data_IF_387154297338
#
_entry.id   IF_387154297338
#
_cell.length_a   1.000
_cell.length_b   1.000
_cell.length_c   1.000
_cell.angle_alpha   90.00
_cell.angle_beta   90.00
_cell.angle_gamma   90.00
#
_symmetry.space_group_name_H-M   'P 1'
#
loop_
_entity.id
_entity.type
_entity.pdbx_description
1 polymer ?
#
# COMPACT_ATOMS: atom_id res chain seq x y z
N UNK A 1 15.98 28.35 -27.71
CA UNK A 1 15.16 27.48 -26.10
C UNK A 1 15.22 28.00 -25.15
N UNK A 2 14.12 28.55 -24.95
CA UNK A 2 14.11 29.50 -23.59
C UNK A 2 14.88 28.82 -22.14
N UNK A 3 15.20 29.10 -21.52
CA UNK A 3 15.77 28.64 -19.86
C UNK A 3 14.14 29.20 -19.11
N UNK A 4 13.95 27.78 -19.06
CA UNK A 4 12.65 27.79 -18.07
C UNK A 4 13.52 28.29 -16.73
N UNK A 5 12.25 29.00 -16.19
CA UNK A 5 12.60 29.60 -14.62
C UNK A 5 12.81 28.64 -13.88
N UNK A 6 13.72 28.00 -13.13
CA UNK A 6 14.02 26.59 -12.15
C UNK A 6 12.89 26.25 -11.26
N UNK A 7 11.66 27.31 -11.19
CA UNK A 7 10.94 26.72 -10.55
C UNK A 7 9.96 26.38 -11.21
N UNK A 8 9.58 26.55 -12.55
CA UNK A 8 8.86 25.91 -13.58
C UNK A 8 9.02 24.45 -14.20
N UNK A 9 10.22 23.97 -13.84
CA UNK A 9 10.67 22.81 -14.25
C UNK A 9 10.02 21.79 -13.41
N UNK A 10 10.28 21.92 -12.14
CA UNK A 10 9.05 21.19 -10.67
C UNK A 10 7.77 20.82 -11.69
N UNK A 11 6.76 21.25 -12.39
CA UNK A 11 5.74 21.54 -13.00
C UNK A 11 5.50 21.32 -14.02
N UNK A 12 6.45 21.05 -14.79
CA UNK A 12 6.41 20.13 -16.35
C UNK A 12 6.86 18.75 -16.36
N UNK A 13 6.08 17.58 -16.60
CA UNK A 13 6.82 16.56 -16.59
C UNK A 13 7.95 15.97 -17.36
N UNK A 14 8.44 16.40 -18.36
CA UNK A 14 9.27 16.40 -19.21
C UNK A 14 10.48 17.72 -19.32
N UNK A 15 10.33 18.38 -18.44
CA UNK A 15 11.21 19.71 -18.38
C UNK A 15 12.54 18.90 -17.91
N UNK A 16 13.71 19.54 -18.62
CA UNK A 16 15.13 18.94 -18.24
C UNK A 16 15.30 19.69 -16.38
N UNK A 17 15.68 19.05 -15.72
CA UNK A 17 16.12 19.39 -14.26
C UNK A 17 17.52 18.87 -13.60
N UNK A 18 18.56 19.65 -13.24
CA UNK A 18 19.44 19.39 -12.55
C UNK A 18 18.86 18.34 -11.13
N UNK A 19 20.59 17.34 -10.85
CA UNK A 19 20.09 16.26 -9.94
C UNK A 19 19.58 17.35 -8.71
N UNK A 20 20.79 18.37 -8.18
CA UNK A 20 20.68 18.57 -7.40
C UNK A 20 19.24 19.56 -6.89
N UNK A 21 18.27 19.60 -7.79
CA UNK A 21 16.99 20.12 -7.61
C UNK A 21 15.55 18.60 -7.69
N UNK A 22 16.15 18.21 -8.24
CA UNK A 22 15.67 16.60 -8.58
C UNK A 22 15.63 15.77 -7.39
N UNK A 23 16.95 16.18 -6.89
CA UNK A 23 16.71 14.94 -5.52
C UNK A 23 15.84 15.31 -3.90
N UNK A 24 16.22 17.06 -3.70
CA UNK A 24 15.22 17.15 -2.58
C UNK A 24 13.47 16.87 -3.11
N UNK A 25 13.44 16.92 -4.13
CA UNK A 25 12.02 16.70 -4.72
C UNK A 25 11.56 15.13 -4.50
N UNK A 26 12.90 14.61 -5.08
CA UNK A 26 12.51 12.77 -5.34
C UNK A 26 11.93 12.24 -3.83
N UNK A 27 13.12 13.07 -3.02
CA UNK A 27 13.23 12.39 -1.48
C UNK A 27 11.75 12.33 -1.07
N UNK A 28 11.27 14.03 -1.23
CA UNK A 28 9.98 14.22 -0.50
C UNK A 28 9.08 13.41 -0.83
N UNK A 29 8.76 13.01 -2.28
CA UNK A 29 7.93 11.68 -2.60
C UNK A 29 8.19 10.76 -1.71
N UNK A 30 9.15 10.02 -1.81
CA UNK A 30 9.96 9.01 -1.09
C UNK A 30 9.80 8.60 0.51
N UNK A 31 9.58 9.43 0.92
CA UNK A 31 9.62 9.82 2.17
C UNK A 31 8.19 9.39 2.99
N UNK A 32 7.56 10.35 1.76
CA UNK A 32 5.66 10.13 1.83
C UNK A 32 5.13 8.58 1.64
N UNK A 33 6.04 7.65 1.11
CA UNK A 33 5.88 6.67 0.50
C UNK A 33 6.08 5.44 1.31
N UNK A 34 7.66 5.51 1.83
CA UNK A 34 8.41 4.44 2.26
C UNK A 34 7.98 3.69 3.36
N UNK A 35 7.16 3.80 4.85
CA UNK A 35 6.78 3.29 5.33
C UNK A 35 5.33 2.53 4.64
N UNK A 36 4.62 3.35 3.93
CA UNK A 36 3.43 2.90 3.07
C UNK A 36 3.76 1.50 2.24
N UNK A 37 4.78 1.67 1.87
CA UNK A 37 5.48 0.74 0.75
C UNK A 37 6.11 -0.75 1.72
N UNK A 38 6.00 -0.60 2.85
CA UNK A 38 7.15 -1.63 3.67
C UNK A 38 5.86 -2.15 4.72
N UNK A 39 4.99 -1.45 5.22
CA UNK A 39 3.97 -1.20 5.78
C UNK A 39 2.96 -2.92 5.35
N UNK A 40 2.37 -3.07 3.94
CA UNK A 40 2.17 -4.46 4.23
C UNK A 40 2.61 -6.28 4.32
N UNK A 41 4.04 -5.50 3.88
CA UNK A 41 5.03 -6.69 3.98
C UNK A 41 5.15 -6.98 5.59
N UNK A 42 5.25 -5.89 6.47
CA UNK A 42 5.60 -6.14 7.96
C UNK A 42 4.28 -6.87 8.54
N UNK A 43 3.12 -6.30 7.96
CA UNK A 43 1.90 -7.24 8.84
C UNK A 43 1.40 -8.40 7.79
N UNK A 44 1.49 -9.19 6.82
CA UNK A 44 1.48 -10.24 6.47
C UNK A 44 2.76 -11.09 6.73
N UNK A 45 4.03 -10.85 6.85
CA UNK A 45 5.09 -11.63 7.44
C UNK A 45 4.95 -12.32 8.84
N UNK A 46 4.28 -10.74 9.19
CA UNK A 46 3.72 -11.17 11.00
C UNK A 46 2.35 -12.20 10.90
N UNK A 47 1.42 -11.81 9.96
CA UNK A 47 -0.01 -13.00 9.97
C UNK A 47 1.00 -14.06 9.75
N UNK A 48 1.80 -14.16 8.51
CA UNK A 48 2.01 -15.91 8.37
C UNK A 48 2.74 -16.28 9.52
N UNK A 49 3.69 -15.55 10.38
CA UNK A 49 4.24 -16.33 11.41
C UNK A 49 5.83 -16.14 11.15
N UNK A 50 6.27 -15.76 10.11
CA UNK A 50 7.47 -15.30 9.59
C UNK A 50 8.32 -13.94 9.76
N UNK A 51 8.26 -13.64 11.03
CA UNK A 51 8.42 -11.89 10.71
C UNK A 51 9.89 -12.04 12.07
N UNK A 52 10.18 -13.33 12.49
CA UNK A 52 10.93 -13.32 13.43
C UNK A 52 12.10 -14.85 13.55
N UNK A 53 12.29 -15.33 14.49
CA UNK A 53 12.62 -16.13 14.86
C UNK A 53 14.07 -16.80 14.06
N UNK A 54 13.51 -18.09 13.52
CA UNK A 54 14.42 -18.38 12.44
C UNK A 54 14.47 -17.91 10.73
N UNK A 55 13.30 -16.71 10.79
CA UNK A 55 13.12 -16.44 9.58
C UNK A 55 13.40 -14.92 9.39
N UNK A 56 13.87 -14.31 10.73
CA UNK A 56 14.74 -13.15 10.62
C UNK A 56 15.36 -12.41 9.62
N UNK A 57 16.27 -13.38 8.96
CA UNK A 57 16.76 -12.77 7.44
C UNK A 57 16.02 -12.85 6.36
N UNK A 58 15.19 -13.78 6.42
CA UNK A 58 13.98 -13.70 5.38
C UNK A 58 13.44 -12.60 5.67
N UNK A 59 13.02 -12.21 6.69
CA UNK A 59 11.95 -11.19 6.75
C UNK A 59 13.04 -9.70 6.26
N UNK A 60 13.81 -9.56 6.66
CA UNK A 60 14.97 -8.39 6.26
C UNK A 60 14.96 -8.19 4.58
N UNK A 61 15.11 -10.08 4.19
CA UNK A 61 15.26 -9.68 2.20
C UNK A 61 14.10 -9.41 1.39
N UNK A 62 13.07 -9.86 2.58
CA UNK A 62 11.81 -9.37 1.76
C UNK A 62 11.76 -7.68 1.91
N UNK A 63 11.95 -7.11 3.03
CA UNK A 63 11.58 -5.96 2.82
C UNK A 63 13.04 -4.68 2.11
N UNK A 64 14.23 -5.64 2.05
CA UNK A 64 15.26 -5.02 1.22
C UNK A 64 14.58 -5.08 -0.11
N UNK A 65 13.92 -6.63 -0.85
CA UNK A 65 13.15 -6.68 -2.08
C UNK A 65 11.88 -5.47 -2.22
N UNK A 66 11.18 -5.25 -1.02
CA UNK A 66 10.48 -4.07 -1.62
C UNK A 66 10.67 -3.20 -1.46
N UNK A 67 11.65 -2.17 -1.15
CA UNK A 67 12.35 -1.24 -1.70
C UNK A 67 13.33 -1.13 -3.65
N UNK A 68 13.76 -2.35 -3.71
CA UNK A 68 14.45 -2.18 -4.46
C UNK A 68 13.31 -2.62 -6.01
N UNK A 69 12.57 -3.26 -5.70
CA UNK A 69 11.46 -3.32 -6.64
C UNK A 69 10.64 -2.33 -6.44
N UNK A 70 10.18 -1.37 -5.81
CA UNK A 70 9.33 -0.45 -5.83
C UNK A 70 10.18 0.74 -6.58
N UNK A 71 11.50 0.59 -6.46
CA UNK A 71 12.08 1.65 -7.29
C UNK A 71 12.39 1.44 -8.77
N UNK A 72 12.26 0.30 -9.07
CA UNK A 72 12.32 -0.44 -10.58
C UNK A 72 11.12 -0.09 -11.05
N UNK A 73 10.08 -0.76 -10.50
CA UNK A 73 8.96 -0.27 -10.76
C UNK A 73 8.65 0.56 -11.26
N UNK A 74 8.58 1.96 -10.41
CA UNK A 74 8.92 3.16 -10.28
C UNK A 74 9.45 3.62 -11.89
N UNK A 75 10.39 3.46 -11.86
CA UNK A 75 11.53 3.69 -13.56
C UNK A 75 10.61 3.28 -14.63
N UNK A 76 10.18 2.28 -14.76
CA UNK A 76 9.14 1.54 -15.52
C UNK A 76 8.18 2.62 -16.30
N UNK A 77 7.44 2.48 -14.93
CA UNK A 77 6.21 3.19 -14.78
C UNK A 77 6.39 5.21 -15.62
N UNK A 78 7.93 5.40 -15.19
CA UNK A 78 7.97 6.51 -15.41
C UNK A 78 8.63 6.90 -17.12
N UNK A 79 9.19 6.13 -17.92
CA UNK A 79 10.33 5.98 -18.12
C UNK A 79 10.02 4.83 -19.61
N UNK A 80 8.49 3.88 -19.37
CA UNK A 80 8.18 3.51 -20.40
C UNK A 80 8.86 2.45 -21.06
N UNK A 81 8.55 0.93 -21.19
CA UNK A 81 9.73 0.07 -21.64
C UNK A 81 8.18 -0.45 -22.75
N UNK A 82 8.33 -0.41 -24.24
CA UNK A 82 7.14 -0.45 -24.85
C UNK A 82 5.96 -0.02 -24.73
N UNK A 83 5.32 -1.15 -24.36
CA UNK A 83 3.60 -0.87 -23.80
C UNK A 83 3.18 -0.92 -22.47
N UNK A 84 4.53 -1.15 -21.59
CA UNK A 84 4.74 -1.24 -20.61
C UNK A 84 5.30 0.53 -19.54
N UNK A 85 4.44 0.77 -18.74
CA UNK A 85 4.46 2.10 -17.86
C UNK A 85 3.50 2.93 -18.76
N UNK A 86 2.98 4.01 -17.91
CA UNK A 86 1.70 5.31 -18.85
C UNK A 86 2.45 6.33 -18.76
N UNK A 87 3.94 6.80 -18.78
CA UNK A 87 4.65 7.95 -18.56
C UNK A 87 3.97 8.92 -18.06
N UNK A 88 3.73 8.33 -16.19
CA UNK A 88 2.61 9.33 -16.09
C UNK A 88 3.50 9.68 -14.25
N UNK A 89 3.30 10.85 -13.51
CA UNK A 89 3.98 11.47 -12.52
C UNK A 89 3.61 10.46 -11.21
N UNK A 90 3.59 8.99 -11.21
CA UNK A 90 3.36 8.31 -10.27
C UNK A 90 4.22 7.32 -9.07
N UNK A 91 4.57 7.47 -8.31
CA UNK A 91 5.01 6.21 -7.88
C UNK A 91 4.71 4.87 -7.23
N UNK A 92 5.53 3.65 -7.72
CA UNK A 92 4.86 2.53 -7.51
C UNK A 92 5.09 1.88 -6.50
N UNK A 93 4.60 0.67 -5.54
CA UNK A 93 4.99 0.19 -4.34
C UNK A 93 4.48 -0.80 -4.21
N UNK A 94 4.64 -1.47 -2.71
CA UNK A 94 3.59 -2.44 -2.42
C UNK A 94 2.29 -2.20 -2.48
N UNK A 95 1.23 -2.65 -2.63
CA UNK A 95 0.09 -2.91 -2.34
C UNK A 95 -0.79 -3.26 -0.87
N UNK A 96 -1.61 -2.12 -0.21
CA UNK A 96 -2.23 -2.28 0.94
C UNK A 96 -3.52 -3.21 0.44
N UNK A 97 -3.84 -2.82 -0.23
CA UNK A 97 -5.42 -3.77 -1.01
C UNK A 97 -5.50 -4.83 -0.65
N UNK A 98 -4.32 -5.67 -0.99
CA UNK A 98 -4.14 -7.00 -0.82
C UNK A 98 -4.07 -7.37 0.75
N UNK A 99 -3.93 -6.67 1.91
CA UNK A 99 -3.64 -7.38 2.93
C UNK A 99 -4.53 -8.02 3.54
N UNK A 100 -6.28 -7.61 3.45
CA UNK A 100 -7.30 -8.07 3.64
C UNK A 100 -7.72 -9.62 3.21
N UNK A 101 -7.14 -10.40 1.74
CA UNK A 101 -7.49 -11.12 1.17
C UNK A 101 -5.92 -12.05 1.46
N UNK A 102 -5.04 -11.53 1.61
CA UNK A 102 -3.50 -12.08 1.77
C UNK A 102 -4.04 -13.21 3.53
N UNK A 103 -4.56 -12.34 4.18
CA UNK A 103 -4.91 -12.69 5.87
C UNK A 103 -5.90 -13.72 5.13
N UNK A 104 -6.40 -13.55 4.71
CA UNK A 104 -7.77 -14.47 4.28
C UNK A 104 -7.25 -16.21 4.12
N UNK A 105 -6.04 -15.83 2.69
CA UNK A 105 -5.04 -17.32 2.41
C UNK A 105 -4.50 -17.57 3.73
N UNK A 106 -3.71 -16.57 4.65
CA UNK A 106 -3.11 -17.39 6.03
C UNK A 106 -3.97 -17.73 6.68
N UNK A 107 -5.11 -17.42 7.00
CA UNK A 107 -6.37 -18.31 7.58
C UNK A 107 -6.36 -19.52 7.01
N UNK A 108 -6.83 -19.58 5.70
CA UNK A 108 -7.38 -20.75 4.66
C UNK A 108 -6.33 -21.55 5.27
N UNK A 109 -4.65 -21.62 4.88
CA UNK A 109 -3.62 -22.45 4.62
C UNK A 109 -2.49 -22.41 5.92
N UNK A 110 -2.96 -21.87 7.06
CA UNK A 110 -2.62 -22.43 8.21
C UNK A 110 -1.24 -21.38 8.39
N UNK A 111 -0.82 -20.58 7.71
CA UNK A 111 0.25 -19.55 8.13
C UNK A 111 1.56 -20.71 7.35
N UNK A 112 2.37 -19.67 8.04
CA UNK A 112 3.97 -20.44 7.46
C UNK A 112 4.55 -19.88 6.07
N UNK A 113 5.71 -20.28 6.03
CA UNK A 113 6.26 -20.30 4.21
C UNK A 113 5.45 -20.82 3.46
N UNK A 114 4.84 -21.82 3.74
CA UNK A 114 4.00 -22.62 2.80
C UNK A 114 2.93 -21.10 2.25
N UNK A 115 1.69 -20.84 3.10
CA UNK A 115 0.68 -19.97 2.78
C UNK A 115 1.53 -18.73 1.94
N UNK A 116 2.76 -17.82 2.52
CA UNK A 116 3.53 -16.82 1.99
C UNK A 116 3.71 -17.25 0.38
N UNK A 117 4.62 -18.65 0.01
CA UNK A 117 5.12 -19.05 -0.91
C UNK A 117 3.36 -19.27 -1.61
N UNK A 118 2.58 -19.09 -1.41
CA UNK A 118 1.28 -19.44 -2.15
C UNK A 118 0.29 -18.18 -2.57
N UNK A 119 0.79 -16.90 -1.49
CA UNK A 119 0.59 -15.84 -1.46
C UNK A 119 1.26 -15.20 -3.11
N UNK A 120 2.62 -15.49 -2.76
CA UNK A 120 3.59 -15.43 -4.35
C UNK A 120 2.75 -15.87 -5.73
N UNK A 121 2.77 -17.27 -5.39
CA UNK A 121 2.12 -17.94 -6.52
C UNK A 121 0.99 -17.27 -7.47
N UNK A 122 0.11 -17.22 -6.39
CA UNK A 122 -0.92 -15.86 -6.52
C UNK A 122 -1.11 -15.11 -6.99
N UNK A 123 0.35 -14.44 -6.58
CA UNK A 123 0.56 -12.97 -6.88
C UNK A 123 1.17 -12.84 -8.28
N UNK A 124 2.05 -13.86 -8.40
CA UNK A 124 2.63 -14.38 -10.05
C UNK A 124 1.32 -13.96 -10.95
N UNK A 125 0.63 -15.46 -10.60
CA UNK A 125 -0.62 -15.32 -11.66
C UNK A 125 -1.56 -14.13 -12.21
N UNK A 126 -1.39 -13.43 -10.58
CA UNK A 126 -2.66 -12.09 -10.57
C UNK A 126 -2.16 -10.96 -11.43
N UNK A 127 -0.67 -10.90 -11.48
CA UNK A 127 -0.06 -9.69 -12.11
C UNK A 127 0.08 -9.86 -13.17
N UNK A 128 0.54 -11.38 -14.31
CA UNK A 128 -0.22 -11.20 -15.53
C UNK A 128 -1.66 -11.22 -15.81
N UNK A 129 -2.58 -11.43 -14.92
CA UNK A 129 -3.72 -11.54 -15.61
C UNK A 129 -4.06 -9.61 -15.60
N UNK A 130 -3.86 -8.77 -14.54
CA UNK A 130 -3.68 -7.89 -14.69
C UNK A 130 -3.19 -7.19 -15.61
N UNK A 131 -2.34 -7.73 -15.85
CA UNK A 131 -1.41 -7.00 -17.39
C UNK A 131 -2.06 -7.10 -18.51
N UNK A 132 -2.85 -8.60 -18.40
CA UNK A 132 -3.61 -8.50 -19.73
C UNK A 132 -5.19 -7.69 -19.69
N UNK A 133 -5.32 -7.34 -18.67
CA UNK A 133 -6.73 -6.54 -18.63
C UNK A 133 -6.21 -5.22 -19.11
N UNK A 134 -4.99 -4.44 -18.79
CA UNK A 134 -4.10 -3.29 -19.44
C UNK A 134 -4.72 -3.20 -20.78
N UNK A 135 -4.55 -4.22 -21.60
CA UNK A 135 -4.37 -4.52 -23.26
C UNK A 135 -5.88 -3.89 -23.56
N UNK A 136 -7.05 -4.49 -22.45
CA UNK A 136 -8.40 -4.41 -22.77
C UNK A 136 -8.87 -3.45 -22.24
N UNK A 137 -8.22 -2.58 -21.81
CA UNK A 137 -8.46 -1.47 -20.50
C UNK A 137 -9.65 -0.52 -21.58
N UNK A 138 -9.48 -0.23 -22.78
CA UNK A 138 -10.22 0.79 -23.44
C UNK A 138 -11.67 0.47 -23.19
N UNK A 139 -12.08 -0.53 -23.71
CA UNK A 139 -13.70 -1.05 -23.15
C UNK A 139 -14.25 -1.22 -22.57
N UNK A 140 -13.17 -1.42 -20.97
CA UNK A 140 -13.56 -1.99 -19.39
C UNK A 140 -13.36 -0.60 -18.94
N UNK A 141 -13.33 0.66 -19.49
CA UNK A 141 -13.31 1.79 -18.99
C UNK A 141 -14.37 2.50 -18.16
N UNK A 142 -15.57 2.18 -18.91
CA UNK A 142 -16.78 2.41 -19.13
C UNK A 142 -17.79 1.77 -17.65
N UNK A 143 -16.84 0.83 -17.16
CA UNK A 143 -17.41 -0.07 -16.26
C UNK A 143 -16.46 0.78 -15.19
N UNK A 144 -15.74 1.49 -14.54
CA UNK A 144 -14.94 1.95 -14.08
C UNK A 144 -15.07 3.72 -13.81
N UNK A 145 -16.33 4.05 -13.82
CA UNK A 145 -16.45 5.78 -13.30
C UNK A 145 -15.77 6.01 -12.26
N UNK A 146 -15.92 7.47 -11.82
CA UNK A 146 -14.86 8.20 -10.76
C UNK A 146 -15.90 7.54 -9.58
N UNK A 147 -17.25 7.37 -9.44
CA UNK A 147 -18.24 7.57 -8.69
C UNK A 147 -17.97 5.35 -8.42
N UNK A 148 -17.38 4.30 -8.81
CA UNK A 148 -17.16 3.68 -9.20
C UNK A 148 -15.57 3.17 -8.04
N UNK A 149 -14.75 3.62 -9.34
CA UNK A 149 -13.06 3.73 -8.25
C UNK A 149 -13.46 4.10 -7.16
N UNK A 150 -13.78 5.30 -6.89
CA UNK A 150 -13.80 6.24 -5.27
C UNK A 150 -14.29 5.17 -4.31
N UNK A 151 -15.50 4.21 -4.97
CA UNK A 151 -16.11 3.74 -3.78
C UNK A 151 -14.97 2.50 -3.62
N UNK A 152 -14.71 1.92 -4.35
CA UNK A 152 -13.53 0.82 -4.17
C UNK A 152 -12.51 1.71 -3.59
N UNK A 153 -11.36 2.20 -3.78
CA UNK A 153 -10.72 3.04 -3.05
C UNK A 153 -11.00 3.35 -1.69
N UNK A 154 -12.52 3.98 -1.41
CA UNK A 154 -12.68 4.46 0.00
C UNK A 154 -12.74 2.66 0.79
N UNK A 155 -13.61 1.65 0.37
CA UNK A 155 -13.78 0.65 0.75
C UNK A 155 -12.46 -0.30 1.09
N UNK A 156 -11.54 0.01 0.23
CA UNK A 156 -10.13 -0.30 0.57
C UNK A 156 -9.51 0.03 1.85
N UNK A 157 -9.46 1.91 1.98
CA UNK A 157 -9.25 2.27 2.80
C UNK A 157 -10.12 2.03 4.53
N UNK A 158 -11.23 2.10 4.71
CA UNK A 158 -12.25 1.65 5.78
C UNK A 158 -12.09 0.00 6.57
N UNK A 159 -11.33 -0.77 4.99
CA UNK A 159 -10.99 -2.14 5.78
C UNK A 159 -10.07 -2.52 6.35
N UNK A 160 -8.79 -1.21 6.00
CA UNK A 160 -7.44 -1.62 6.58
C UNK A 160 -7.40 -0.41 7.70
N UNK A 161 -8.47 0.45 8.38
CA UNK A 161 -8.29 0.56 9.12
C UNK A 161 -8.32 0.27 10.58
N UNK A 162 -8.97 -1.04 10.62
CA UNK A 162 -8.90 -2.08 11.11
C UNK A 162 -7.58 -3.11 11.30
N UNK A 163 -6.66 -2.80 10.72
CA UNK A 163 -5.54 -3.42 10.88
C UNK A 163 -5.02 -2.87 11.26
N UNK A 164 -4.92 -1.14 11.00
CA UNK A 164 -4.46 -0.05 12.02
C UNK A 164 -4.30 -0.06 13.03
N UNK A 165 -5.55 0.06 13.38
CA UNK A 165 -5.75 -0.17 15.31
C UNK A 165 -5.51 -1.35 15.52
N UNK A 166 -5.29 -2.29 15.08
CA UNK A 166 -4.79 -3.80 15.04
C UNK A 166 -3.00 -3.77 15.67
N UNK A 167 -2.83 -3.31 14.66
CA UNK A 167 -0.98 -2.63 14.79
C UNK A 167 -0.66 -1.45 16.13
N UNK A 168 -2.08 -0.74 16.13
CA UNK A 168 -1.85 0.62 16.96
C UNK A 168 -1.53 -0.44 18.99
N UNK A 169 -2.19 -1.11 18.56
CA UNK A 169 -2.69 -2.31 19.94
C UNK A 169 -1.32 -2.82 20.11
N UNK A 170 -0.57 -2.61 19.38
CA UNK A 170 0.76 -3.75 19.71
C UNK A 170 0.67 -4.73 18.89
N UNK A 171 -0.16 -5.61 17.95
CA UNK A 171 -0.64 -6.24 17.33
C UNK A 171 -1.48 -7.53 17.87
N UNK A 172 -2.00 -8.14 17.19
CA UNK A 172 -3.19 -8.89 17.14
C UNK A 172 -2.37 -10.24 18.27
N UNK A 173 -0.79 -10.88 17.86
CA UNK A 173 -0.26 -11.81 18.27
C UNK A 173 0.56 -11.49 19.47
N UNK A 174 0.49 -10.20 19.93
CA UNK A 174 1.47 -9.58 21.33
C UNK A 174 0.61 -9.90 22.45
N UNK A 175 1.80 -10.48 23.31
CA UNK A 175 1.05 -11.03 24.99
C UNK A 175 0.76 -9.60 25.57
N UNK A 176 0.97 -8.44 25.35
CA UNK A 176 0.84 -7.50 25.52
C UNK A 176 -0.03 -6.67 24.56
N UNK A 177 -0.88 -7.20 24.17
CA UNK A 177 -1.83 -6.38 23.36
C UNK A 177 -2.77 -5.22 23.81
N UNK A 178 -2.87 -3.79 23.42
CA UNK A 178 -3.85 -3.31 23.74
C UNK A 178 -3.42 -2.65 25.16
N UNK A 179 -2.24 -3.21 25.65
CA UNK A 179 -1.24 -2.30 26.73
C UNK A 179 -1.07 -0.74 26.72
N UNK A 180 -1.02 -0.17 27.62
CA UNK A 180 -1.08 0.91 27.87
C UNK A 180 0.02 1.84 27.06
N UNK A 181 1.09 1.30 27.71
CA UNK A 181 2.89 1.42 27.09
C UNK A 181 2.49 1.37 25.23
N UNK A 182 1.90 0.48 24.80
CA UNK A 182 1.48 0.10 23.25
C UNK A 182 0.55 1.26 22.47
N UNK A 183 -0.40 1.52 23.60
CA UNK A 183 -1.38 2.74 23.53
C UNK A 183 -0.79 4.23 23.07
N UNK A 184 -0.58 4.17 24.35
CA UNK A 184 0.46 5.70 24.34
C UNK A 184 1.61 5.90 23.31
N UNK A 185 2.50 4.72 23.01
CA UNK A 185 3.52 4.68 21.98
C UNK A 185 3.00 5.21 20.74
N UNK A 186 1.80 4.89 20.18
CA UNK A 186 1.19 4.53 18.93
C UNK A 186 0.40 5.76 18.76
N UNK A 187 0.11 6.53 20.17
CA UNK A 187 -0.98 8.22 20.02
C UNK A 187 0.12 8.56 20.03
N UNK A 188 2.07 8.81 19.97
CA UNK A 188 2.59 9.66 20.61
C UNK A 188 2.72 9.78 18.98
N UNK A 189 3.23 8.67 18.52
CA UNK A 189 3.48 8.74 16.97
C UNK A 189 2.51 9.32 15.77
N UNK A 190 1.12 9.43 16.49
CA UNK A 190 0.01 10.14 15.43
C UNK A 190 0.14 10.93 15.97
N UNK A 191 0.20 11.63 17.20
CA UNK A 191 0.25 13.08 17.13
C UNK A 191 1.22 14.00 16.84
N UNK A 192 2.53 13.18 16.57
CA UNK A 192 3.77 14.09 15.90
C UNK A 192 3.65 13.83 14.46
N UNK A 193 2.68 13.27 13.48
CA UNK A 193 2.58 13.27 12.67
C UNK A 193 1.48 14.00 12.06
N UNK A 194 0.64 14.11 12.76
CA UNK A 194 0.02 15.49 12.70
C UNK A 194 0.35 16.73 13.29
N UNK A 195 1.23 16.60 14.06
CA UNK A 195 1.83 18.21 13.95
C UNK A 195 2.52 18.47 13.02
N UNK A 196 3.87 17.63 12.37
CA UNK A 196 4.39 18.09 10.97
C UNK A 196 3.29 18.30 9.87
N UNK A 197 2.25 17.64 9.83
CA UNK A 197 1.73 17.31 8.88
C UNK A 197 1.13 18.83 8.31
N UNK A 198 0.47 19.26 9.73
CA UNK A 198 -0.41 20.57 9.95
C UNK A 198 0.20 21.91 10.34
N UNK A 199 1.12 21.75 10.94
CA UNK A 199 1.96 23.08 11.71
C UNK A 199 3.52 23.02 10.83
N UNK A 200 3.47 22.42 9.46
CA UNK A 200 5.16 22.58 8.97
C UNK A 200 4.82 22.75 7.77
N UNK A 201 5.07 22.71 6.59
CA UNK A 201 5.34 23.28 5.03
C UNK A 201 6.35 22.32 4.42
N UNK A 202 5.82 21.96 2.95
CA UNK A 202 7.40 21.74 2.13
C UNK A 202 7.90 20.11 2.27
N UNK A 203 8.88 20.12 2.90
CA UNK A 203 9.24 18.57 3.25
C UNK A 203 9.16 18.57 4.44
N UNK A 204 8.66 18.92 5.16
CA UNK A 204 8.51 18.58 6.78
C UNK A 204 7.64 17.65 6.92
N UNK A 205 6.58 18.65 6.08
CA UNK A 205 4.76 18.07 6.26
C UNK A 205 4.93 17.14 5.23
N UNK A 206 5.68 17.18 4.23
CA UNK A 206 5.56 15.38 3.31
C UNK A 206 6.39 14.06 3.68
N UNK A 207 7.46 14.55 4.73
CA UNK A 207 7.72 13.69 5.10
C UNK A 207 7.01 13.03 6.75
N UNK A 208 5.92 13.76 7.02
CA UNK A 208 5.61 13.41 8.85
C UNK A 208 5.25 12.22 9.15
N UNK A 209 5.13 11.34 8.38
CA UNK A 209 5.07 9.88 8.58
C UNK A 209 5.92 9.43 9.07
N UNK A 210 7.19 9.42 7.84
CA UNK A 210 8.35 9.06 8.59
C UNK A 210 9.06 9.60 10.12
N UNK A 211 8.82 10.83 9.87
CA UNK A 211 9.22 11.89 11.44
C UNK A 211 8.51 11.27 12.34
N UNK A 212 7.27 10.77 12.32
CA UNK A 212 6.46 10.45 13.59
C UNK A 212 7.32 8.91 13.84
N UNK A 213 7.35 8.23 12.66
CA UNK A 213 7.97 6.71 12.92
C UNK A 213 9.35 6.59 13.88
N UNK A 214 10.27 8.13 13.25
CA UNK A 214 11.34 7.87 13.60
C UNK A 214 11.15 8.43 14.92
N UNK A 215 10.62 9.26 15.36
CA UNK A 215 9.98 9.82 17.15
C UNK A 215 9.67 8.70 17.85
N UNK A 216 9.05 7.73 17.30
CA UNK A 216 8.61 6.42 17.94
C UNK A 216 9.29 5.61 18.44
N UNK A 217 10.30 5.52 17.29
CA UNK A 217 11.42 4.38 17.09
C UNK A 217 12.72 4.85 18.73
N UNK A 218 12.60 6.33 18.94
CA UNK A 218 13.07 7.33 19.87
C UNK A 218 12.96 6.73 21.21
N UNK A 219 11.47 7.33 20.97
CA UNK A 219 10.36 6.74 22.14
C UNK A 219 10.43 5.50 22.99
N UNK A 220 10.56 4.32 21.57
CA UNK A 220 10.64 3.17 22.54
C UNK A 220 12.21 2.31 22.33
N UNK A 221 13.12 3.14 22.15
CA UNK A 221 14.42 3.02 22.42
C UNK A 221 14.45 3.47 24.00
N UNK A 222 13.67 4.55 24.57
CA UNK A 222 13.97 5.14 25.83
C UNK A 222 13.34 4.43 27.00
N UNK A 223 11.93 3.59 26.06
CA UNK A 223 11.18 3.18 26.85
C UNK A 223 11.70 1.68 27.52
N UNK A 224 12.74 1.19 26.53
CA UNK A 224 13.64 0.10 26.83
C UNK A 224 14.37 0.11 27.75
N UNK A 225 14.96 1.71 28.04
CA UNK A 225 16.16 1.40 29.24
C UNK A 225 15.36 2.05 30.65
N UNK A 226 14.18 2.80 30.60
CA UNK A 226 13.45 2.83 31.44
C UNK A 226 12.26 1.98 31.94
N UNK A 227 12.23 1.12 31.38
CA UNK A 227 10.79 0.23 31.59
C UNK A 227 11.11 -1.17 31.50
N UNK A 228 10.25 -2.07 31.77
CA UNK A 228 10.84 -2.99 31.81
C UNK A 228 10.05 -4.04 30.84
N UNK A 229 11.20 -4.45 30.12
CA UNK A 229 11.36 -5.05 28.79
C UNK A 229 10.76 -6.49 28.90
N UNK A 230 10.15 -6.68 29.80
CA UNK A 230 9.30 -8.37 30.32
C UNK A 230 8.25 -8.10 30.84
N UNK A 231 7.36 -9.12 30.61
CA UNK A 231 5.86 -9.35 31.55
C UNK A 231 5.78 -10.73 31.45
N UNK A 232 4.50 -10.77 32.26
CA UNK A 232 4.28 -12.33 32.87
C UNK A 232 2.87 -12.36 32.49
N UNK A 233 2.52 -13.58 31.79
CA UNK A 233 1.01 -13.82 31.15
C UNK A 233 0.20 -14.47 32.48
N UNK A 234 -0.91 -14.24 32.21
CA UNK A 234 -2.15 -14.59 33.48
C UNK A 234 -1.37 -16.07 34.21
N UNK A 235 -0.85 -17.22 32.63
CA UNK A 235 -0.43 -18.60 33.23
C UNK A 235 0.77 -18.52 33.77
N UNK A 236 1.81 -17.37 33.80
CA UNK A 236 2.80 -17.59 34.56
C UNK A 236 4.07 -17.57 33.91
N UNK A 237 3.80 -17.19 32.38
CA UNK A 237 4.86 -17.42 31.08
C UNK A 237 5.46 -15.99 31.04
N UNK A 238 6.85 -15.88 30.87
CA UNK A 238 7.64 -14.83 30.74
C UNK A 238 7.53 -14.80 29.40
N UNK A 239 7.32 -12.97 28.97
CA UNK A 239 7.34 -12.72 27.44
C UNK A 239 8.09 -11.53 27.44
N UNK A 240 8.68 -11.12 26.03
CA UNK A 240 9.07 -9.86 25.90
C UNK A 240 8.24 -8.65 25.30
N UNK A 241 8.16 -7.91 25.53
CA UNK A 241 7.19 -6.67 25.26
C UNK A 241 7.13 -6.45 23.50
N UNK A 242 6.07 -6.19 23.31
CA UNK A 242 5.86 -5.77 21.74
C UNK A 242 6.35 -4.25 21.25
N UNK A 243 6.67 -3.64 22.25
CA UNK A 243 7.63 -2.25 21.49
C UNK A 243 9.10 -2.12 21.89
N UNK A 244 9.94 -3.33 23.06
CA UNK A 244 11.37 -3.64 22.73
C UNK A 244 12.04 -3.80 21.61
N UNK A 245 13.05 -3.27 21.03
CA UNK A 245 13.87 -3.13 19.62
C UNK A 245 14.88 -4.65 20.47
N UNK A 246 14.99 -5.03 18.95
CA UNK A 246 15.96 -6.05 18.87
C UNK A 246 17.27 -6.01 18.08
N UNK A 247 18.05 -5.14 18.69
CA UNK A 247 19.27 -4.27 17.76
C UNK A 247 20.14 -5.09 17.63
N UNK A 248 20.51 -6.93 18.09
CA UNK A 248 21.35 -7.48 17.72
C UNK A 248 20.81 -7.84 16.00
N UNK A 249 19.42 -7.94 15.81
CA UNK A 249 19.21 -8.25 14.28
C UNK A 249 19.72 -7.31 13.08
N UNK A 250 19.69 -5.90 13.28
CA UNK A 250 20.80 -4.53 13.00
C UNK A 250 21.83 -5.35 12.88
N UNK A 251 22.03 -5.60 14.21
CA UNK A 251 24.11 -5.52 14.13
C UNK A 251 24.18 -6.67 13.07
N UNK A 252 23.94 -8.07 13.33
CA UNK A 252 23.97 -8.87 12.57
C UNK A 252 24.17 -8.89 10.58
N UNK A 253 23.24 -7.56 10.41
CA UNK A 253 22.58 -7.66 8.75
C UNK A 253 23.64 -6.72 7.88
N UNK A 254 24.23 -7.56 7.19
CA UNK A 254 24.96 -7.11 6.06
C UNK A 254 25.14 -5.09 5.49
N UNK A 255 26.22 -4.56 5.14
CA UNK A 255 25.71 -3.88 4.73
C UNK A 255 25.56 -3.28 3.32
N UNK A 256 25.53 -4.43 2.68
CA UNK A 256 25.19 -4.42 0.84
C UNK A 256 24.94 -6.14 1.07
N UNK A 257 24.08 -6.16 0.08
CA UNK A 257 23.62 -7.46 -0.42
C UNK A 257 22.37 -6.90 -1.49
N UNK A 258 22.78 -8.28 -2.89
CA UNK A 258 21.81 -7.47 -3.56
C UNK A 258 20.31 -8.76 -3.39
N UNK A 259 19.24 -8.10 -3.80
CA UNK A 259 17.78 -8.98 -3.30
C UNK A 259 18.00 -10.20 -4.24
N UNK A 260 17.46 -11.20 -3.57
CA UNK A 260 17.48 -12.76 -3.57
C UNK A 260 16.17 -12.87 -4.41
N UNK A 261 16.51 -13.62 -5.89
CA UNK A 261 15.41 -14.01 -6.58
C UNK A 261 14.89 -15.75 -6.31
N UNK A 262 13.54 -14.98 -5.60
CA UNK A 262 12.59 -16.74 -5.05
C UNK A 262 13.25 -16.99 -4.09
N UNK A 263 13.16 -15.82 -2.87
CA UNK A 263 13.55 -16.28 -1.34
C UNK A 263 12.73 -16.83 -0.73
N UNK A 264 11.38 -17.29 -1.44
CA UNK A 264 10.75 -18.45 -1.04
C UNK A 264 10.17 -19.36 -1.78
N UNK A 265 9.70 -20.48 -1.62
CA UNK A 265 9.37 -21.62 -2.72
C UNK A 265 7.70 -20.68 -3.11
N UNK A 266 7.81 -20.38 -4.22
CA UNK A 266 6.90 -20.61 -4.82
C UNK A 266 5.85 -21.57 -5.20
N UNK A 267 4.37 -21.26 -4.66
CA UNK A 267 3.22 -22.61 -4.73
C UNK A 267 2.20 -21.81 -5.14
N UNK A 268 1.45 -22.61 -6.28
CA UNK A 268 0.70 -22.54 -6.81
C UNK A 268 -0.44 -23.33 -6.09
N UNK A 269 -1.12 -22.47 -5.74
CA UNK A 269 -2.70 -22.95 -4.72
C UNK A 269 -3.98 -22.23 -5.47
N UNK A 270 -4.90 -22.78 -5.65
CA UNK A 270 -6.55 -22.50 -6.43
C UNK A 270 -6.99 -21.76 -5.59
N UNK A 271 -6.82 -21.82 -3.98
CA UNK A 271 -7.34 -21.11 -2.55
C UNK A 271 -6.96 -19.51 -2.49
N UNK A 272 -5.27 -19.76 -2.65
CA UNK A 272 -4.70 -18.64 -2.83
C UNK A 272 -5.56 -17.58 -4.40
N UNK A 273 -5.29 -18.39 -5.10
CA UNK A 273 -4.85 -17.85 -6.83
C UNK A 273 -6.21 -17.26 -6.98
N UNK A 274 -7.53 -18.09 -6.69
CA UNK A 274 -8.98 -17.30 -6.83
C UNK A 274 -9.23 -15.96 -6.29
N UNK A 275 -8.80 -16.06 -4.98
CA UNK A 275 -9.71 -14.70 -3.86
C UNK A 275 -8.47 -13.42 -4.74
N UNK A 276 -7.54 -13.87 -5.46
CA UNK A 276 -5.93 -12.77 -5.38
C UNK A 276 -6.29 -12.19 -6.94
N UNK A 277 -6.62 -13.32 -7.83
CA UNK A 277 -7.26 -12.87 -9.20
C UNK A 277 -8.34 -11.69 -9.06
N UNK A 278 -9.68 -11.84 -8.30
CA UNK A 278 -10.75 -10.88 -8.24
C UNK A 278 -10.19 -9.60 -7.69
N UNK A 279 -9.11 -9.51 -6.56
CA UNK A 279 -7.85 -8.39 -5.87
C UNK A 279 -7.93 -7.44 -7.31
N UNK A 280 -6.72 -8.44 -7.98
CA UNK A 280 -6.57 -7.53 -9.03
C UNK A 280 -7.80 -6.87 -10.14
N UNK A 281 -8.74 -7.07 -10.41
CA UNK A 281 -9.69 -6.78 -10.82
C UNK A 281 -9.71 -5.32 -10.24
N UNK A 282 -9.70 -5.41 -8.95
CA UNK A 282 -9.46 -4.55 -7.85
C UNK A 282 -8.43 -3.28 -7.83
N UNK A 283 -7.61 -3.85 -7.94
CA UNK A 283 -6.21 -2.55 -8.20
C UNK A 283 -6.04 -1.97 -9.54
N UNK A 284 -6.39 -2.58 -10.60
CA UNK A 284 -6.98 -2.37 -11.52
C UNK A 284 -7.70 -0.91 -11.39
N UNK A 285 -8.70 -1.02 -11.23
CA UNK A 285 -9.37 -0.05 -10.99
C UNK A 285 -8.85 1.09 -10.06
N UNK A 286 -8.32 1.05 -9.39
CA UNK A 286 -7.57 2.04 -8.38
C UNK A 286 -6.55 2.32 -9.34
N UNK A 287 -5.78 1.99 -9.86
CA UNK A 287 -4.47 2.29 -10.66
C UNK A 287 -5.18 3.56 -12.10
N UNK A 288 -6.25 3.00 -11.99
CA UNK A 288 -6.69 4.02 -13.25
C UNK A 288 -7.07 5.42 -12.34
N UNK A 289 -8.01 4.97 -11.45
CA UNK A 289 -8.53 6.30 -10.44
C UNK A 289 -6.71 7.24 -10.04
N UNK A 290 -5.78 6.28 -9.56
CA UNK A 290 -4.38 6.85 -9.22
C UNK A 290 -4.07 7.74 -9.95
N UNK A 291 -3.90 7.15 -11.26
CA UNK A 291 -3.21 7.92 -12.49
C UNK A 291 -3.87 9.31 -13.05
N UNK A 292 -6.17 8.53 -12.99
CA UNK A 292 -6.75 10.09 -13.32
C UNK A 292 -6.56 10.98 -12.23
N UNK A 293 -6.44 10.61 -11.30
CA UNK A 293 -6.63 11.84 -9.82
C UNK A 293 -4.34 12.68 -10.05
N UNK A 294 -3.80 11.85 -10.44
CA UNK A 294 -2.52 12.44 -10.31
C UNK A 294 -2.22 13.31 -11.64
N UNK A 295 -2.84 12.98 -13.18
CA UNK A 295 -2.92 13.55 -14.59
C UNK A 295 -3.67 14.90 -14.27
N UNK A 296 -4.84 14.49 -13.41
CA UNK A 296 -5.94 16.19 -13.38
C UNK A 296 -5.25 16.61 -12.58
N UNK A 297 -5.02 16.09 -11.03
CA UNK A 297 -4.47 17.40 -10.08
C UNK A 297 -3.26 17.88 -10.23
N UNK A 298 -2.65 17.32 -10.77
CA UNK A 298 -1.05 17.69 -11.33
C UNK A 298 -0.64 18.32 -12.50
N UNK A 299 -1.07 17.65 -13.45
CA UNK A 299 -1.10 18.14 -14.97
C UNK A 299 -2.34 19.05 -15.31
N UNK A 300 -3.21 18.80 -14.84
CA UNK A 300 -4.82 20.02 -15.02
C UNK A 300 -5.11 19.36 -16.60
N UNK A 301 -5.03 17.90 -17.15
CA UNK A 301 -5.77 17.37 -17.94
C UNK A 301 -5.72 15.64 -17.22
N UNK A 302 -6.58 15.29 -18.38
CA UNK A 302 -7.20 13.63 -18.39
C UNK A 302 -6.27 13.25 -18.74
N UNK A 303 -6.23 11.63 -18.14
CA UNK A 303 -5.48 10.65 -19.23
C UNK A 303 -5.79 10.14 -20.65
N UNK A 304 -4.68 9.66 -21.43
CA UNK A 304 -4.81 9.19 -22.61
C UNK A 304 -5.19 7.79 -22.04
N UNK A 305 -6.08 6.98 -23.25
CA UNK A 305 -6.37 5.28 -22.91
C UNK A 305 -4.76 4.70 -22.89
N UNK A 306 -3.93 5.15 -23.49
CA UNK A 306 -2.68 5.02 -23.75
C UNK A 306 -1.95 4.77 -22.08
N UNK A 307 -1.73 6.14 -21.41
CA UNK A 307 -1.37 6.55 -20.17
C UNK A 307 -1.86 5.00 -19.26
N UNK A 308 -3.12 5.08 -19.17
CA UNK A 308 -3.81 4.17 -18.17
C UNK A 308 -3.95 2.87 -19.04
N UNK A 309 -3.87 2.61 -20.16
CA UNK A 309 -3.07 0.50 -19.90
C UNK A 309 -1.80 0.47 -19.95
N UNK A 310 -0.89 1.82 -20.41
CA UNK A 310 0.62 1.08 -20.27
C UNK A 310 0.36 1.15 -18.61
N UNK A 311 -0.17 1.85 -17.73
CA UNK A 311 -0.10 2.32 -16.38
C UNK A 311 -0.70 0.64 -15.29
N UNK A 312 -1.69 0.12 -16.11
CA UNK A 312 -2.02 -0.89 -15.07
C UNK A 312 -1.69 -2.44 -15.69
N UNK A 313 -0.84 -2.56 -16.76
CA UNK A 313 0.06 -3.32 -17.74
C UNK A 313 1.30 -2.80 -16.63
N UNK A 314 1.78 -2.09 -16.39
CA UNK A 314 2.87 -1.77 -15.76
C UNK A 314 2.55 -2.22 -13.91
N UNK A 315 1.34 -2.10 -13.66
CA UNK A 315 0.53 -2.54 -12.13
C UNK A 315 0.92 -4.40 -12.26
N UNK A 316 0.39 -4.44 -12.66
CA UNK A 316 0.49 -6.68 -13.35
C UNK A 316 1.83 -6.92 -13.52
N UNK A 317 2.68 -6.44 -14.42
CA UNK A 317 3.79 -7.10 -14.49
C UNK A 317 4.90 -6.51 -13.43
N UNK A 318 4.71 -5.12 -12.86
CA UNK A 318 6.08 -4.96 -11.87
C UNK A 318 4.66 -5.87 -10.70
N UNK A 319 3.80 -6.44 -10.28
CA UNK A 319 2.95 -7.21 -9.22
C UNK A 319 3.78 -8.40 -9.30
N UNK A 320 3.98 -9.02 -10.50
CA UNK A 320 4.68 -10.12 -11.64
C UNK A 320 6.29 -10.62 -10.68
N UNK A 321 6.81 -8.79 -10.98
CA UNK A 321 7.85 -9.25 -10.85
C UNK A 321 8.59 -8.95 -9.21
N UNK A 322 7.49 -8.34 -8.44
CA UNK A 322 7.15 -7.75 -7.34
C UNK A 322 7.65 -9.83 -6.31
N UNK A 323 6.56 -10.27 -6.35
CA UNK A 323 6.52 -11.82 -6.35
C UNK A 323 7.48 -12.87 -6.39
N UNK A 324 8.38 -12.86 -7.57
CA UNK A 324 9.33 -13.24 -7.83
C UNK A 324 10.79 -13.00 -6.98
N UNK A 325 10.93 -11.68 -6.58
CA UNK A 325 11.56 -10.93 -5.41
C UNK A 325 11.15 -11.30 -3.95
N UNK A 326 9.57 -12.53 -4.07
CA UNK A 326 8.93 -12.48 -2.19
C UNK A 326 8.46 -11.09 -1.96
N UNK A 327 8.15 -9.94 -3.01
CA UNK A 327 7.40 -9.16 -2.44
C UNK A 327 6.23 -9.14 -2.94
N UNK A 328 5.27 -8.66 -1.83
CA UNK A 328 3.74 -8.26 -2.57
C UNK A 328 3.81 -7.64 -3.61
N UNK A 329 2.58 -7.95 -3.83
CA UNK A 329 2.34 -7.35 -5.02
C UNK A 329 1.92 -5.86 -5.35
N UNK A 330 2.89 -5.15 -6.38
CA UNK A 330 2.60 -3.39 -6.40
C UNK A 330 1.88 -2.88 -7.22
N UNK A 331 1.59 -1.61 -6.40
CA UNK A 331 0.53 -0.82 -7.15
C UNK A 331 1.11 0.79 -7.67
N UNK A 332 0.04 1.92 -7.73
CA UNK A 332 0.24 2.90 -7.75
C UNK A 332 -0.41 3.24 -6.25
N UNK A 333 0.62 4.27 -5.95
CA UNK A 333 0.42 4.83 -4.28
C UNK A 333 -0.68 5.98 -4.28
N UNK A 334 -1.89 5.61 -3.70
CA UNK A 334 -2.59 6.76 -3.73
C UNK A 334 -2.46 8.39 -2.89
N UNK A 335 -1.39 7.76 -2.28
CA UNK A 335 -0.62 8.71 -1.11
C UNK A 335 0.18 10.11 -2.31
N UNK A 336 0.94 9.82 -2.77
CA UNK A 336 1.77 10.14 -4.05
C UNK A 336 0.39 11.09 -4.63
N UNK A 337 -0.72 10.78 -5.04
CA UNK A 337 -1.99 11.54 -5.75
C UNK A 337 -1.63 12.75 -4.97
N UNK A 338 -2.12 12.38 -4.00
CA UNK A 338 -2.39 13.55 -3.08
C UNK A 338 -1.13 14.24 -2.35
N UNK A 339 -0.35 13.94 -2.73
CA UNK A 339 1.03 14.85 -3.01
C UNK A 339 1.54 15.58 -3.83
N UNK A 340 1.27 15.10 -5.12
CA UNK A 340 1.24 15.81 -6.72
C UNK A 340 0.10 16.61 -6.53
N UNK A 341 -1.10 16.59 -6.32
CA UNK A 341 -2.18 17.69 -6.29
C UNK A 341 -1.90 18.74 -5.26
N UNK A 342 -1.34 18.75 -3.88
CA UNK A 342 -0.97 19.78 -3.33
C UNK A 342 0.07 20.30 -3.96
N UNK A 343 1.85 19.62 -4.32
CA UNK A 343 2.79 20.67 -4.76
C UNK A 343 2.91 20.55 -6.00
N UNK A 344 2.44 20.30 -6.75
CA UNK A 344 2.20 20.32 -8.44
C UNK A 344 3.98 19.33 -8.82
N UNK A 345 4.76 18.66 -8.29
CA UNK A 345 5.37 18.41 -8.56
C UNK A 345 5.30 16.86 -9.24
N UNK A 346 5.70 16.86 -10.34
CA UNK A 346 5.33 16.34 -11.60
C UNK A 346 6.54 15.85 -12.54
N UNK A 347 7.73 16.76 -12.07
CA UNK A 347 8.92 16.45 -12.85
C UNK A 347 9.10 14.96 -12.94
N UNK A 348 9.35 14.37 -14.27
CA UNK A 348 9.64 12.80 -14.30
C UNK A 348 11.53 12.32 -13.48
N UNK A 349 12.00 13.87 -13.80
CA UNK A 349 13.69 13.62 -13.22
C UNK A 349 13.42 13.67 -11.53
N UNK A 350 12.39 14.63 -11.14
CA UNK A 350 12.79 14.21 -10.03
C UNK A 350 12.39 13.01 -9.52
N UNK A 351 10.59 12.72 -9.86
CA UNK A 351 10.27 10.82 -9.25
C UNK A 351 11.23 10.04 -9.50
N UNK A 352 12.39 9.84 -10.80
CA UNK A 352 13.09 8.78 -11.19
C UNK A 352 13.93 8.94 -10.09
N UNK A 353 14.92 10.61 -9.74
CA UNK A 353 15.54 10.51 -8.13
C UNK A 353 15.16 9.74 -7.11
N UNK A 354 13.63 9.93 -6.63
CA UNK A 354 12.95 9.30 -5.38
C UNK A 354 13.13 7.78 -6.03
N UNK A 355 12.99 6.79 -7.00
CA UNK A 355 12.97 5.88 -7.45
C UNK A 355 14.62 5.42 -7.22
N UNK A 356 15.57 6.22 -7.92
CA UNK A 356 16.56 5.24 -8.04
C UNK A 356 17.10 5.09 -6.14
N UNK A 357 17.12 6.51 -5.13
CA UNK A 357 16.68 6.26 -4.01
C UNK A 357 16.30 5.21 -3.62
N UNK A 358 15.02 4.95 -3.75
CA UNK A 358 14.68 3.56 -2.90
C UNK A 358 15.56 1.80 -3.75
N UNK A 359 15.83 2.20 -5.22
CA UNK A 359 16.85 1.02 -4.62
C UNK A 359 18.21 0.89 -4.68
N UNK A 360 18.87 1.95 -4.30
CA UNK A 360 19.82 2.31 -3.30
C UNK A 360 19.81 1.40 -2.24
N UNK A 361 18.37 2.35 -1.28
CA UNK A 361 17.80 1.94 0.21
C UNK A 361 17.70 -0.14 -0.01
N UNK A 362 17.68 -0.68 -0.73
CA UNK A 362 17.22 -2.21 -1.50
C UNK A 362 18.62 -3.03 -1.38
N UNK A 363 19.58 -1.89 -1.82
CA UNK A 363 21.22 -2.55 -1.63
C UNK A 363 21.71 -2.87 -0.45
N UNK A 364 20.58 -2.21 0.66
CA UNK A 364 21.41 -2.16 1.92
C UNK A 364 20.25 -2.98 3.37
N UNK A 365 21.02 -4.28 3.48
CA UNK A 365 19.85 -4.69 4.25
C UNK A 365 20.23 -4.49 5.69
N UNK A 366 21.18 -3.66 5.97
CA UNK A 366 20.80 -2.89 7.06
C UNK A 366 19.50 -1.94 7.45
N UNK A 367 19.00 -1.36 6.48
CA UNK A 367 18.02 -0.53 6.45
C UNK A 367 16.96 -1.39 6.52
N UNK A 368 16.32 -2.67 5.98
CA UNK A 368 15.88 -3.79 6.11
C UNK A 368 15.16 -3.79 7.54
N UNK A 369 16.66 -4.71 8.08
CA UNK A 369 16.70 -4.98 9.27
C UNK A 369 16.07 -3.74 10.22
N UNK A 370 16.68 -2.46 10.37
CA UNK A 370 16.38 -1.49 10.88
C UNK A 370 14.62 -1.30 11.13
N UNK A 371 14.03 -1.39 9.87
CA UNK A 371 12.64 -1.53 9.47
C UNK A 371 11.45 -2.66 10.36
N UNK A 372 12.77 -4.00 9.96
CA UNK A 372 12.08 -5.08 10.86
C UNK A 372 11.73 -5.49 12.38
N UNK A 373 12.55 -4.32 12.98
CA UNK A 373 12.54 -4.27 14.09
C UNK A 373 11.64 -3.15 14.82
N UNK A 374 10.95 -2.70 13.92
CA UNK A 374 9.86 -1.83 14.38
C UNK A 374 8.72 -1.92 15.21
N UNK A 375 8.40 -1.21 16.28
CA UNK A 375 7.09 -1.59 17.05
C UNK A 375 5.89 -1.36 16.13
N UNK A 376 5.34 -2.66 16.31
CA UNK A 376 3.72 -2.97 16.03
C UNK A 376 3.04 -1.61 16.26
N UNK A 377 3.25 -1.43 17.20
CA UNK A 377 2.78 0.16 17.98
C UNK A 377 3.20 1.83 16.91
N UNK A 378 4.09 1.52 16.96
CA UNK A 378 4.67 2.38 15.97
C UNK A 378 4.49 2.39 14.84
N UNK A 379 4.43 1.15 14.13
CA UNK A 379 3.82 0.99 13.15
C UNK A 379 2.00 1.42 12.86
N UNK A 380 1.57 1.08 13.89
CA UNK A 380 0.21 1.33 13.97
C UNK A 380 -0.42 2.82 13.88
N UNK A 381 0.50 3.37 15.04
CA UNK A 381 0.61 4.76 14.77
C UNK A 381 0.50 5.83 13.88
N UNK A 382 1.42 4.91 12.48
CA UNK A 382 1.36 5.93 11.30
C UNK A 382 0.35 5.03 9.91
N UNK A 383 -0.12 3.93 10.33
CA UNK A 383 -0.60 3.03 9.74
C UNK A 383 -2.53 3.77 9.65
N UNK A 384 -2.63 4.06 10.79
CA UNK A 384 -3.99 4.54 11.01
C UNK A 384 -3.80 5.91 10.23
N UNK A 385 -3.04 7.15 9.70
CA UNK A 385 -2.99 8.32 9.43
C UNK A 385 -2.84 7.65 7.89
N UNK A 386 -1.78 6.83 7.22
CA UNK A 386 -2.27 6.15 6.10
C UNK A 386 -3.53 5.12 5.52
N UNK A 387 -3.85 4.70 5.90
CA UNK A 387 -5.30 4.17 5.72
C UNK A 387 -6.52 4.72 5.64
N UNK A 388 -6.33 5.54 6.83
CA UNK A 388 -7.60 7.00 6.97
C UNK A 388 -7.54 8.28 5.42
N UNK A 389 -6.20 8.29 5.18
CA UNK A 389 -5.62 9.09 4.05
C UNK A 389 -6.39 8.59 2.21
N UNK A 390 -6.19 6.98 2.40
CA UNK A 390 -6.92 6.15 1.47
C UNK A 390 -7.90 6.80 1.11
N UNK A 391 -9.28 6.15 2.48
CA UNK A 391 -10.61 6.70 2.84
C UNK A 391 -10.25 8.04 2.23
N UNK A 392 -9.84 8.86 2.59
CA UNK A 392 -10.13 10.77 1.84
C UNK A 392 -9.70 10.70 0.47
N UNK A 393 -9.08 9.77 -0.07
CA UNK A 393 -8.88 9.64 -1.60
C UNK A 393 -9.70 9.23 -2.59
N UNK A 394 -10.08 8.25 -1.66
CA UNK A 394 -11.71 7.80 -2.44
C UNK A 394 -12.83 8.32 -1.97
N UNK A 395 -13.03 9.49 -1.04
CA UNK A 395 -13.84 10.61 -0.85
C UNK A 395 -13.76 11.29 -1.86
N UNK A 396 -12.39 11.78 -2.27
CA UNK A 396 -12.75 12.78 -3.45
C UNK A 396 -12.79 12.17 -4.81
N UNK A 397 -12.75 11.14 -5.21
CA UNK A 397 -12.82 10.49 -6.10
C UNK A 397 -14.37 10.21 -6.87
N UNK A 398 -14.91 10.24 -5.54
CA UNK A 398 -16.43 9.71 -5.36
C UNK A 398 -16.97 11.21 -5.87
N UNK A 399 -16.17 12.40 -5.08
CA UNK A 399 -17.47 13.48 -4.95
C UNK A 399 -16.85 14.48 -6.52
N UNK A 400 -15.92 13.94 -6.95
CA UNK A 400 -15.35 14.36 -8.48
C UNK A 400 -16.43 14.95 -9.76
N UNK A 401 -17.46 13.99 -9.44
CA UNK A 401 -18.73 14.48 -10.16
C UNK A 401 -19.83 14.53 -9.24
N UNK A 402 -20.67 15.59 -9.84
CA UNK A 402 -22.32 15.85 -9.25
C UNK A 402 -22.79 14.67 -8.59
N UNK A 403 -23.02 14.56 -7.34
CA UNK A 403 -24.28 13.44 -6.42
C UNK A 403 -25.26 13.24 -7.23
N UNK A 404 -25.37 12.26 -8.28
CA UNK A 404 -26.89 12.17 -8.25
C UNK A 404 -27.62 11.45 -7.49
N UNK A 405 -28.72 10.91 -7.42
CA UNK A 405 -29.11 10.17 -6.50
C UNK A 405 -29.33 8.47 -6.79
N UNK A 406 -28.93 8.55 -8.42
CA UNK A 406 -27.81 7.30 -8.55
C UNK A 406 -26.88 7.12 -8.21
N UNK A 407 -25.67 7.54 -7.74
CA UNK A 407 -24.35 7.78 -7.20
C UNK A 407 -24.51 7.64 -5.65
N UNK A 408 -25.51 8.34 -5.13
CA UNK A 408 -25.48 7.64 -3.82
C UNK A 408 -26.12 6.23 -3.93
N UNK A 409 -26.74 5.96 -4.92
CA UNK A 409 -27.28 4.27 -4.28
C UNK A 409 -25.88 3.59 -4.65
N UNK A 410 -25.54 4.34 -5.08
CA UNK A 410 -24.21 3.19 -5.85
C UNK A 410 -22.87 3.15 -4.68
N UNK A 411 -22.87 4.45 -4.19
CA UNK A 411 -21.95 4.42 -2.99
C UNK A 411 -22.37 3.83 -2.03
N UNK A 412 -23.68 3.93 -1.36
CA UNK A 412 -24.35 3.59 -0.06
C UNK A 412 -24.67 2.19 0.03
N UNK A 413 -24.80 1.45 -0.94
CA UNK A 413 -25.56 -0.08 -0.96
C UNK A 413 -23.90 -0.89 -1.21
N UNK A 414 -22.65 -0.50 -2.30
CA UNK A 414 -21.48 -1.16 -2.28
C UNK A 414 -21.20 -0.98 -1.06
N UNK A 415 -20.88 0.07 -0.13
CA UNK A 415 -20.16 -0.19 1.29
C UNK A 415 -20.91 -0.56 1.97
N UNK A 416 -22.34 -0.38 2.08
CA UNK A 416 -22.76 -1.07 3.06
C UNK A 416 -23.10 -2.44 3.23
N UNK A 417 -22.90 -3.34 1.75
CA UNK A 417 -22.79 -4.58 1.76
C UNK A 417 -21.00 -4.95 2.05
N UNK A 418 -20.38 -4.29 1.38
CA UNK A 418 -18.49 -4.89 1.42
C UNK A 418 -18.64 -4.10 2.91
N UNK A 419 -18.65 -3.25 3.61
CA UNK A 419 -18.02 -3.45 5.12
C UNK A 419 -19.16 -4.22 5.66
N UNK A 420 -20.22 -4.66 5.56
CA UNK A 420 -20.99 -4.92 6.44
C UNK A 420 -20.63 -6.93 6.65
N UNK A 421 -20.38 -6.77 4.97
CA UNK A 421 -19.72 -8.69 4.88
C UNK A 421 -18.51 -9.09 5.74
N UNK A 422 -17.51 -7.12 5.40
CA UNK A 422 -16.41 -7.81 6.13
C UNK A 422 -16.18 -7.85 7.42
N UNK A 423 -16.95 -7.07 7.91
CA UNK A 423 -17.73 -7.31 9.76
C UNK A 423 -17.80 -8.09 10.36
N UNK A 424 -18.63 -9.39 9.57
CA UNK A 424 -19.64 -10.32 9.37
C UNK A 424 -19.13 -11.18 8.58
N UNK A 425 -17.57 -11.79 8.99
CA UNK A 425 -17.42 -13.05 8.46
C UNK A 425 -18.06 -14.19 8.41
N UNK A 426 -18.57 -14.46 9.37
CA UNK A 426 -19.62 -15.23 9.74
C UNK A 426 -20.61 -15.62 8.96
N UNK A 427 -21.27 -14.40 8.33
CA UNK A 427 -22.61 -14.62 7.28
C UNK A 427 -22.41 -15.56 5.88
N UNK A 428 -21.19 -15.83 5.57
CA UNK A 428 -20.68 -16.79 4.41
C UNK A 428 -20.56 -17.99 5.01
N UNK A 429 -20.86 -18.56 6.34
CA UNK A 429 -20.49 -19.54 6.65
C UNK A 429 -21.34 -20.97 6.44
N UNK A 430 -22.54 -20.68 5.65
CA UNK A 430 -22.42 -21.67 5.02
C UNK A 430 -22.84 -21.82 3.60
N UNK A 431 -22.53 -20.29 2.72
CA UNK A 431 -22.31 -20.06 1.20
C UNK A 431 -21.22 -21.19 1.19
N UNK A 432 -21.49 -21.69 -0.40
CA UNK A 432 -20.10 -22.33 -1.40
C UNK A 432 -18.85 -21.90 -1.18
N UNK A 433 -17.77 -22.89 -0.86
CA UNK A 433 -16.69 -22.48 -0.45
C UNK A 433 -15.62 -21.54 -1.26
N UNK A 434 -16.30 -20.93 -2.61
CA UNK A 434 -15.85 -20.37 -3.44
C UNK A 434 -16.10 -18.54 -2.83
N UNK A 435 -16.97 -18.45 -2.38
CA UNK A 435 -17.84 -17.39 -2.65
C UNK A 435 -17.11 -17.30 -0.97
N UNK A 436 -16.81 -18.03 0.12
CA UNK A 436 -16.26 -17.51 1.61
C UNK A 436 -14.98 -17.34 1.26
N UNK A 437 -14.38 -17.60 0.05
CA UNK A 437 -12.88 -17.50 -0.04
C UNK A 437 -12.65 -15.92 -0.95
N UNK A 438 -13.39 -15.81 -1.61
CA UNK A 438 -13.75 -14.44 -2.71
C UNK A 438 -14.30 -13.17 -1.41
N UNK A 439 -15.13 -13.51 -0.58
CA UNK A 439 -15.68 -12.46 -0.01
C UNK A 439 -15.73 -12.38 1.60
N UNK A 440 -15.05 -13.72 2.13
CA UNK A 440 -15.32 -13.96 3.38
C UNK A 440 -14.73 -13.12 4.87
N UNK A 441 -13.25 -12.39 4.27
CA UNK A 441 -12.44 -11.74 4.78
C UNK A 441 -12.57 -10.61 4.39
N UNK A 442 -12.82 -10.13 3.30
CA UNK A 442 -12.34 -8.72 2.84
C UNK A 442 -13.72 -8.21 2.08
N UNK A 443 -13.99 -6.84 2.64
CA UNK A 443 -15.35 -6.40 2.27
C UNK A 443 -15.00 -6.04 1.36
N UNK A 444 -13.49 -5.57 0.82
CA UNK A 444 -13.11 -4.99 -0.54
C UNK A 444 -13.68 -5.23 -1.68
N UNK A 445 -14.04 -6.66 -2.01
CA UNK A 445 -14.35 -7.62 -2.91
C UNK A 445 -15.40 -7.42 -3.42
N UNK A 446 -16.59 -7.61 -2.18
CA UNK A 446 -18.13 -7.58 -2.29
C UNK A 446 -18.39 -5.89 -2.46
N UNK A 447 -17.71 -4.88 -1.93
CA UNK A 447 -17.59 -3.58 -2.78
C UNK A 447 -17.93 -3.16 -4.30
N UNK A 448 -16.67 -3.71 -4.07
CA UNK A 448 -16.23 -3.69 -5.70
C UNK A 448 -17.09 -4.68 -6.91
N UNK A 449 -17.65 -5.42 -6.54
CA UNK A 449 -18.56 -6.27 -7.19
C UNK A 449 -19.98 -5.35 -7.15
N UNK A 450 -20.69 -5.10 -6.24
CA UNK A 450 -21.81 -4.20 -5.79
C UNK A 450 -21.84 -2.92 -6.69
N UNK A 451 -20.38 -2.23 -6.30
CA UNK A 451 -20.73 -1.21 -7.12
C UNK A 451 -20.34 -0.92 -8.58
N UNK A 452 -19.66 -1.96 -9.33
CA UNK A 452 -20.07 -1.80 -10.75
C UNK A 452 -21.22 -2.86 -11.14
N UNK A 453 -21.75 -4.04 -10.55
CA UNK A 453 -22.59 -4.35 -10.54
C UNK A 453 -24.49 -3.22 -11.08
N UNK A 454 -23.89 -2.41 -9.85
CA UNK A 454 -25.57 -1.15 -9.57
C UNK A 454 -25.03 -0.70 -10.74
N UNK A 455 -23.49 0.35 -10.88
CA UNK A 455 -23.44 0.77 -12.26
C UNK A 455 -23.57 0.99 -13.51
N UNK A 456 -23.65 -0.80 -13.76
CA UNK A 456 -24.22 -1.21 -14.85
C UNK A 456 -25.91 -1.45 -15.04
N UNK A 457 -26.46 -1.68 -14.03
CA UNK A 457 -28.33 -2.33 -14.20
C UNK A 457 -29.00 -0.57 -13.72
N UNK A 458 -28.29 -0.14 -12.85
CA UNK A 458 -29.25 1.21 -12.53
C UNK A 458 -29.15 2.29 -14.44
N UNK A 459 -30.91 2.23 -14.71
CA UNK A 459 -30.69 3.55 -15.18
C UNK A 459 -29.94 4.62 -15.50
N UNK A 460 -29.38 5.23 -16.44
CA UNK A 460 -28.49 6.37 -16.35
C UNK A 460 -28.90 7.57 -16.68
N UNK A 461 -30.82 7.47 -16.65
CA UNK A 461 -31.26 8.90 -16.60
C UNK A 461 -31.19 9.76 -15.72
N UNK A 462 -30.35 10.50 -15.44
CA UNK A 462 -30.55 11.35 -14.76
C UNK A 462 -31.68 12.57 -14.97
N UNK A 463 -32.62 12.08 -14.63
CA UNK A 463 -33.85 13.16 -14.49
C UNK A 463 -33.33 14.27 -13.74
N UNK A 464 -32.20 15.79 -14.21
CA UNK A 464 -32.09 16.71 -13.60
C UNK A 464 -33.42 17.24 -13.24
N UNK A 465 -33.56 17.58 -12.17
CA UNK A 465 -34.43 18.96 -11.46
C UNK A 465 -33.30 19.65 -11.52
#
# INVERSE_FOLDING_TARGET
MKEVKLEEAAYQFEAKMSLRQAIPLGLQHVCAIFVGNLTPLLIITSACGIAGGEFADLQVTLLQSAMFVAGIVTLVQLFTIGPVGGAVPIIMGTSSGFIGVFNSVVGTMGGGVLAYGAIMGASIIGGIFESVLGFFLKPLRRFFPPVVTGTVVLSIGLSLISVGINSFGGGNKAKDFGSVENLLLALFVLVVILFFKHWTTGFLSSSAILIGILAGYVVAFIMGLVLPTTGVTADGVEFTKAWVLNWNKVAQASWFAVPKLMPVKVVFDARAILPVLIMFIVTAVETVGDISGVMEGGMNREPSDKELSGGVICDGLGSTFAALFGVLPNTSFSQNVGLVAMTKVVNRMALASGAVFLILCGLIPKLGALISIMPQAVLGGAAVMMFSSIVVSGIQLITKEKMTPRHLTIVSVALGVGYGMGANSGILAQAPQVFQLICGESGIVPAAFVAILLNVLLPKNDMAE
#
